data_IF_446060455604
#
_entry.id   IF_446060455604
#
_cell.length_a   1.000
_cell.length_b   1.000
_cell.length_c   1.000
_cell.angle_alpha   90.00
_cell.angle_beta   90.00
_cell.angle_gamma   90.00
#
_symmetry.space_group_name_H-M   'P 1'
#
loop_
_entity.id
_entity.type
_entity.pdbx_description
1 polymer ?
#
# COMPACT_ATOMS: atom_id res chain seq x y z
N UNK A 1 12.54 5.39 24.53
CA UNK A 1 12.90 4.00 23.94
C UNK A 1 14.21 4.91 22.31
N UNK A 2 15.07 4.28 21.70
CA UNK A 2 15.78 4.61 20.64
C UNK A 2 14.96 3.93 19.46
N UNK A 3 14.38 5.05 18.53
CA UNK A 3 14.08 4.76 17.21
C UNK A 3 15.10 3.56 17.07
N UNK A 4 14.37 2.35 16.59
CA UNK A 4 14.99 1.03 15.94
C UNK A 4 14.79 1.53 14.54
N UNK A 5 15.16 1.52 13.26
CA UNK A 5 15.29 1.98 12.11
C UNK A 5 14.18 0.67 11.32
N UNK A 6 12.91 0.90 11.15
CA UNK A 6 11.87 0.41 10.49
C UNK A 6 12.28 -0.60 9.32
N UNK A 7 12.38 -1.53 8.86
CA UNK A 7 12.95 -2.48 7.44
C UNK A 7 12.20 -1.63 6.55
N UNK A 8 11.04 -0.88 6.28
CA UNK A 8 10.01 -0.36 5.21
C UNK A 8 10.10 0.89 5.38
N UNK A 9 9.60 1.88 4.42
CA UNK A 9 9.47 3.12 4.36
C UNK A 9 8.26 3.34 5.29
N UNK A 10 7.82 3.89 5.87
CA UNK A 10 6.54 4.66 6.40
C UNK A 10 5.77 5.26 5.62
N UNK A 11 4.40 4.79 5.26
CA UNK A 11 3.79 5.56 4.07
C UNK A 11 2.47 6.24 5.01
N UNK A 12 1.88 7.40 5.05
CA UNK A 12 0.82 7.76 6.03
C UNK A 12 -0.25 8.09 4.77
N UNK A 13 -1.62 7.42 5.13
CA UNK A 13 -2.45 7.68 4.09
C UNK A 13 -3.51 8.74 4.75
N UNK A 14 -3.54 9.85 3.88
CA UNK A 14 -4.70 10.60 4.31
C UNK A 14 -6.44 10.70 3.58
N UNK A 15 -6.98 9.90 4.57
CA UNK A 15 -8.04 9.64 3.76
C UNK A 15 -9.50 10.02 5.02
N UNK A 16 -10.74 9.81 4.23
CA UNK A 16 -11.73 10.35 5.70
C UNK A 16 -11.85 8.69 6.61
N UNK A 17 -12.09 9.38 7.56
CA UNK A 17 -12.14 8.65 8.68
C UNK A 17 -13.42 7.28 8.18
N UNK A 18 -14.47 7.60 7.89
CA UNK A 18 -15.55 7.24 7.47
C UNK A 18 -14.74 5.60 6.34
N UNK A 19 -14.23 6.40 5.39
CA UNK A 19 -13.05 4.94 4.28
C UNK A 19 -12.08 4.49 5.21
N UNK A 20 -11.99 4.68 6.08
CA UNK A 20 -10.66 4.13 7.32
C UNK A 20 -10.88 2.82 7.85
N UNK A 21 -12.43 3.09 8.39
CA UNK A 21 -13.22 2.03 9.27
C UNK A 21 -13.88 1.24 8.23
N UNK A 22 -14.73 1.81 7.13
CA UNK A 22 -14.79 0.46 6.65
C UNK A 22 -13.33 -0.31 5.84
N UNK A 23 -12.44 -0.02 6.03
CA UNK A 23 -11.48 -0.57 5.34
C UNK A 23 -11.15 -1.10 7.18
N UNK A 24 -10.90 -1.05 8.05
CA UNK A 24 -10.86 -1.83 8.98
C UNK A 24 -11.84 -3.12 9.26
N UNK A 25 -13.17 -3.07 9.11
CA UNK A 25 -14.39 -3.82 8.79
C UNK A 25 -14.11 -4.99 7.90
N UNK A 26 -13.73 -4.87 6.46
CA UNK A 26 -13.09 -5.58 5.78
C UNK A 26 -12.03 -6.26 6.19
N UNK A 27 -10.93 -6.18 6.60
CA UNK A 27 -9.30 -6.31 7.32
C UNK A 27 -9.86 -7.26 8.17
N UNK A 28 -10.66 -6.92 8.83
CA UNK A 28 -11.72 -7.88 10.16
C UNK A 28 -12.19 -9.05 10.04
N UNK A 29 -13.26 -9.07 8.66
CA UNK A 29 -13.60 -10.11 8.29
C UNK A 29 -12.77 -10.84 7.57
N UNK A 30 -11.74 -10.45 6.42
CA UNK A 30 -10.74 -10.96 6.23
C UNK A 30 -9.71 -11.75 6.83
N UNK A 31 -10.09 -11.44 8.19
CA UNK A 31 -8.45 -12.02 9.58
C UNK A 31 -7.58 -11.02 9.06
N UNK A 32 -7.01 -10.39 8.61
CA UNK A 32 -6.16 -9.05 8.55
C UNK A 32 -6.00 -8.10 9.15
N UNK A 33 -4.70 -7.50 9.48
CA UNK A 33 -4.94 -6.33 9.52
C UNK A 33 -5.26 -4.96 8.78
N UNK A 34 -5.32 -3.88 8.64
CA UNK A 34 -5.77 -2.89 7.99
C UNK A 34 -4.73 -2.46 7.13
N UNK A 35 -3.68 -2.29 7.70
CA UNK A 35 -2.41 -2.28 7.04
C UNK A 35 -1.80 -3.58 5.58
N UNK A 36 -2.03 -4.77 6.54
CA UNK A 36 -2.21 -5.90 5.40
C UNK A 36 -3.45 -5.64 4.47
N UNK A 37 -4.49 -5.26 4.56
CA UNK A 37 -5.44 -5.29 3.35
C UNK A 37 -5.20 -3.99 2.76
N UNK A 38 -4.75 -3.07 3.23
CA UNK A 38 -3.83 -2.34 1.94
C UNK A 38 -2.78 -2.89 0.87
N UNK A 39 -1.85 -3.68 1.41
CA UNK A 39 -1.21 -3.93 0.99
C UNK A 39 -1.78 -5.12 -0.17
N UNK A 40 -2.35 -5.87 -0.09
CA UNK A 40 -3.28 -6.86 -0.96
C UNK A 40 -3.79 -6.14 -1.93
N UNK A 41 -4.38 -4.75 -1.44
CA UNK A 41 -5.28 -4.08 -2.52
C UNK A 41 -4.29 -3.39 -3.34
N UNK A 42 -3.31 -3.04 -3.15
CA UNK A 42 -1.99 -2.44 -3.49
C UNK A 42 -1.59 -3.68 -4.80
N UNK A 43 -1.52 -5.02 -4.11
CA UNK A 43 -0.30 -5.90 -5.22
C UNK A 43 -1.77 -6.31 -5.81
N UNK A 44 -2.69 -6.09 -6.04
CA UNK A 44 -3.63 -6.83 -6.51
C UNK A 44 -4.13 -5.59 -8.05
N UNK A 45 -4.37 -4.23 -7.30
CA UNK A 45 -4.31 -3.07 -8.38
C UNK A 45 -2.81 -3.25 -9.49
N UNK A 46 -1.64 -3.53 -8.82
CA UNK A 46 -0.58 -3.57 -9.67
C UNK A 46 -0.70 -4.46 -10.31
N UNK A 47 -1.03 -5.81 -10.38
CA UNK A 47 -1.53 -6.92 -11.48
C UNK A 47 -2.69 -6.28 -12.38
N UNK A 48 -3.31 -5.74 -11.61
CA UNK A 48 -4.61 -5.37 -12.85
C UNK A 48 -4.34 -4.41 -13.86
N UNK A 49 -3.56 -3.60 -13.34
CA UNK A 49 -2.78 -2.79 -14.18
C UNK A 49 -1.73 -3.21 -15.20
N UNK A 50 -0.81 -3.94 -14.60
CA UNK A 50 -0.18 -5.01 -15.96
C UNK A 50 -0.77 -5.90 -16.39
N UNK A 51 -1.66 -6.44 -15.93
CA UNK A 51 -2.76 -7.27 -17.21
C UNK A 51 -3.11 -6.50 -18.39
N UNK A 52 -3.46 -4.82 -18.16
CA UNK A 52 -3.98 -3.85 -19.11
C UNK A 52 -2.97 -3.26 -19.53
N UNK A 53 -2.11 -3.19 -19.30
CA UNK A 53 -1.40 -1.93 -20.08
C UNK A 53 0.39 -2.92 -20.28
N UNK A 54 0.36 -4.00 -20.15
CA UNK A 54 1.74 -4.34 -20.02
C UNK A 54 2.73 -4.58 -18.70
N UNK A 55 3.38 -5.72 -18.79
CA UNK A 55 4.37 -5.69 -17.01
C UNK A 55 5.27 -3.93 -16.70
N UNK A 56 5.00 -3.63 -15.72
CA UNK A 56 5.59 -2.40 -15.18
C UNK A 56 7.44 -2.49 -14.94
N UNK A 57 8.01 -1.58 -16.44
CA UNK A 57 9.33 -1.62 -16.10
C UNK A 57 9.79 -0.48 -15.69
N UNK A 58 10.34 -0.74 -14.73
CA UNK A 58 11.31 0.22 -13.33
C UNK A 58 12.06 0.99 -13.95
N UNK A 59 13.18 0.46 -15.06
CA UNK A 59 14.32 0.56 -15.04
C UNK A 59 14.58 2.31 -15.39
N UNK A 60 13.55 2.93 -16.01
CA UNK A 60 13.37 4.61 -16.39
C UNK A 60 12.51 5.20 -15.45
N UNK A 61 12.46 4.59 -14.74
CA UNK A 61 11.38 4.95 -13.23
C UNK A 61 12.31 5.67 -12.03
N UNK A 62 12.82 7.00 -12.25
CA UNK A 62 13.36 7.61 -10.75
C UNK A 62 12.25 8.20 -10.53
N UNK A 63 11.93 7.49 -8.95
CA UNK A 63 10.38 8.28 -8.28
C UNK A 63 11.52 9.39 -7.84
N UNK A 64 11.26 10.60 -8.16
CA UNK A 64 12.19 11.67 -7.67
C UNK A 64 12.48 11.21 -6.20
N UNK A 65 13.49 11.22 -5.18
CA UNK A 65 13.89 11.22 -4.48
C UNK A 65 14.30 12.40 -3.61
N UNK A 66 12.83 12.56 -3.27
CA UNK A 66 13.28 14.36 -2.35
C UNK A 66 14.59 13.91 -1.59
N UNK A 67 15.12 15.06 -1.92
CA UNK A 67 16.34 15.05 -0.84
C UNK A 67 16.41 15.42 0.08
#
# INVERSE_FOLDING_TARGET
MPNAPHKNPHYALRIPTETMDKLKYIAGYNGRSANKEIEQLILQHIREFEEQHGSISLDNFSPRSRS
#
